data_IF_600979395426
#
_entry.id   IF_600979395426
#
_cell.length_a   1.000
_cell.length_b   1.000
_cell.length_c   1.000
_cell.angle_alpha   90.00
_cell.angle_beta   90.00
_cell.angle_gamma   90.00
#
_symmetry.space_group_name_H-M   'P 1'
#
loop_
_entity.id
_entity.type
_entity.pdbx_description
1 polymer ?
#
# COMPACT_ATOMS: atom_id res chain seq x y z
N UNK A 1 -17.31 8.26 22.26
CA UNK A 1 -18.72 7.87 21.77
C UNK A 1 -18.61 6.68 22.31
N UNK A 2 -19.76 6.99 22.87
CA UNK A 2 -20.11 5.24 23.88
C UNK A 2 -20.54 4.36 22.78
N UNK A 3 -20.71 2.91 23.42
CA UNK A 3 -21.59 1.41 23.01
C UNK A 3 -20.42 0.43 23.42
N UNK A 4 -21.11 -0.61 24.77
CA UNK A 4 -21.88 -1.80 24.76
C UNK A 4 -21.09 -2.76 24.58
N UNK A 5 -21.36 -3.26 26.20
CA UNK A 5 -20.92 -4.59 26.23
C UNK A 5 -22.13 -5.54 25.68
N UNK A 6 -22.21 -6.65 25.17
CA UNK A 6 -23.24 -7.82 25.39
C UNK A 6 -22.20 -8.50 26.43
N UNK A 7 -23.16 -9.00 27.85
CA UNK A 7 -24.43 -9.77 27.71
C UNK A 7 -24.21 -11.03 28.58
N UNK A 8 -23.83 -11.22 29.70
CA UNK A 8 -24.03 -12.54 30.04
C UNK A 8 -25.57 -13.22 30.45
N UNK A 9 -25.57 -14.46 29.71
CA UNK A 9 -26.84 -15.10 29.64
C UNK A 9 -26.59 -16.57 30.55
N UNK A 10 -27.27 -16.14 31.45
CA UNK A 10 -27.74 -17.54 32.53
C UNK A 10 -28.66 -18.49 31.90
N UNK A 11 -28.10 -19.82 31.85
CA UNK A 11 -29.17 -20.81 31.68
C UNK A 11 -28.47 -21.95 32.70
N UNK A 12 -29.02 -22.06 33.71
CA UNK A 12 -30.08 -22.99 33.88
C UNK A 12 -30.08 -24.48 34.29
N UNK A 13 -29.63 -24.97 34.97
CA UNK A 13 -29.30 -26.48 35.55
C UNK A 13 -30.94 -26.76 35.61
N UNK A 14 -31.67 -27.60 35.09
CA UNK A 14 -32.24 -28.52 35.89
C UNK A 14 -32.32 -29.97 35.38
N UNK A 15 -31.98 -30.42 37.20
CA UNK A 15 -31.87 -32.38 37.15
C UNK A 15 -32.96 -32.24 38.07
N UNK A 16 -34.01 -33.09 36.37
CA UNK A 16 -34.86 -33.88 36.90
C UNK A 16 -33.99 -35.43 37.05
N UNK A 17 -34.36 -36.10 38.09
CA UNK A 17 -33.89 -37.60 38.98
C UNK A 17 -35.24 -37.81 38.51
N UNK A 18 -35.26 -39.43 37.43
CA UNK A 18 -35.95 -40.33 37.04
C UNK A 18 -35.60 -41.99 37.43
N UNK A 19 -36.19 -42.20 39.01
CA UNK A 19 -35.94 -43.37 39.58
C UNK A 19 -37.17 -43.86 38.31
N UNK A 20 -36.89 -45.65 37.64
CA UNK A 20 -37.40 -46.12 37.21
C UNK A 20 -36.68 -47.65 37.73
N UNK A 21 -37.46 -48.61 38.34
CA UNK A 21 -37.70 -50.14 39.47
C UNK A 21 -38.46 -50.43 38.28
N UNK A 22 -37.97 -51.98 38.19
CA UNK A 22 -39.51 -53.16 37.71
C UNK A 22 -38.26 -53.65 35.92
N UNK A 23 -37.43 -54.58 36.61
CA UNK A 23 -37.84 -55.98 36.70
C UNK A 23 -38.35 -56.53 35.61
N UNK A 24 -37.93 -56.77 34.48
CA UNK A 24 -38.24 -57.71 33.27
C UNK A 24 -37.37 -58.30 32.57
N UNK A 25 -36.59 -59.50 33.08
CA UNK A 25 -36.02 -60.29 31.75
C UNK A 25 -36.86 -61.01 30.86
N UNK A 26 -36.20 -61.17 29.75
CA UNK A 26 -35.56 -61.87 28.98
C UNK A 26 -35.73 -61.25 27.67
N UNK A 27 -34.38 -60.95 26.66
CA UNK A 27 -33.95 -60.47 25.45
C UNK A 27 -34.14 -58.96 25.37
N UNK A 28 -33.44 -58.38 26.11
CA UNK A 28 -32.95 -56.78 25.88
C UNK A 28 -31.45 -56.58 25.46
N UNK A 29 -30.73 -57.59 25.49
CA UNK A 29 -29.13 -56.90 25.15
C UNK A 29 -28.75 -57.18 23.85
N UNK A 30 -29.42 -56.63 22.88
CA UNK A 30 -29.55 -56.27 21.75
C UNK A 30 -29.81 -54.88 21.33
N UNK A 31 -30.79 -54.44 21.44
CA UNK A 31 -31.44 -53.42 21.56
C UNK A 31 -30.73 -52.11 22.48
N UNK A 32 -29.99 -52.31 23.50
CA UNK A 32 -28.71 -51.31 23.76
C UNK A 32 -27.88 -50.71 23.01
N UNK A 33 -27.37 -52.03 22.46
CA UNK A 33 -25.90 -51.57 21.64
C UNK A 33 -26.41 -50.94 19.91
N UNK A 34 -27.59 -51.59 19.85
CA UNK A 34 -28.04 -50.63 18.61
C UNK A 34 -28.81 -49.08 19.02
N UNK A 35 -28.86 -48.87 20.12
CA UNK A 35 -29.34 -47.28 20.74
C UNK A 35 -27.94 -46.73 21.29
N UNK A 36 -26.83 -47.47 21.49
CA UNK A 36 -25.72 -46.66 21.58
C UNK A 36 -24.75 -46.70 19.57
N UNK A 37 -25.00 -47.27 19.66
CA UNK A 37 -24.70 -47.14 17.96
C UNK A 37 -25.30 -45.56 17.48
N UNK A 38 -26.40 -45.55 17.62
CA UNK A 38 -27.54 -44.86 16.87
C UNK A 38 -26.91 -43.51 17.46
N UNK A 39 -26.63 -43.48 19.00
CA UNK A 39 -26.30 -42.39 19.75
C UNK A 39 -25.11 -41.61 19.37
N UNK A 40 -24.06 -42.98 18.98
CA UNK A 40 -22.96 -43.12 18.25
C UNK A 40 -23.07 -41.53 17.01
N UNK A 41 -23.33 -42.34 16.11
CA UNK A 41 -23.89 -41.76 15.16
C UNK A 41 -24.19 -40.75 14.87
N UNK A 42 -25.63 -40.34 15.46
CA UNK A 42 -25.79 -39.04 16.06
C UNK A 42 -24.97 -37.72 16.32
N UNK A 43 -23.69 -38.39 17.60
CA UNK A 43 -23.04 -37.62 18.09
C UNK A 43 -22.21 -37.19 16.95
N UNK A 44 -21.36 -38.26 15.87
CA UNK A 44 -20.97 -37.63 14.70
C UNK A 44 -21.18 -37.00 14.27
N UNK A 45 -22.46 -37.24 13.50
CA UNK A 45 -23.30 -36.51 12.24
C UNK A 45 -23.31 -35.03 13.34
N UNK A 46 -23.72 -34.64 14.37
CA UNK A 46 -23.38 -33.24 14.88
C UNK A 46 -22.40 -32.58 14.78
N UNK A 47 -21.45 -33.51 15.62
CA UNK A 47 -19.72 -32.72 15.32
C UNK A 47 -19.83 -32.72 13.43
N UNK A 48 -19.86 -33.35 12.62
CA UNK A 48 -19.50 -33.19 11.62
C UNK A 48 -20.32 -31.80 10.42
N UNK A 49 -21.38 -31.65 10.97
CA UNK A 49 -22.05 -30.30 11.16
C UNK A 49 -21.69 -29.21 11.60
N UNK A 50 -21.10 -29.36 12.67
CA UNK A 50 -20.73 -28.20 13.31
C UNK A 50 -19.60 -27.41 12.57
N UNK A 51 -18.86 -28.91 12.53
CA UNK A 51 -17.47 -28.74 11.76
C UNK A 51 -17.38 -27.62 10.10
N UNK A 52 -18.33 -28.17 9.69
CA UNK A 52 -18.81 -27.58 8.20
C UNK A 52 -19.11 -26.34 8.67
N UNK A 53 -20.11 -26.08 9.80
CA UNK A 53 -20.19 -24.78 10.33
C UNK A 53 -19.64 -23.36 10.06
N UNK A 54 -18.14 -24.28 11.34
CA UNK A 54 -17.00 -23.19 11.12
C UNK A 54 -16.15 -23.14 10.05
N UNK A 55 -15.68 -23.98 9.25
CA UNK A 55 -15.71 -24.18 7.90
C UNK A 55 -15.94 -23.23 6.72
N UNK A 56 -17.57 -22.90 6.68
CA UNK A 56 -18.51 -21.87 6.18
C UNK A 56 -18.27 -20.35 6.68
N UNK A 57 -17.63 -20.58 8.07
CA UNK A 57 -17.62 -18.89 8.77
C UNK A 57 -16.27 -18.63 8.24
N UNK A 58 -15.63 -19.08 8.53
CA UNK A 58 -14.06 -19.36 8.08
C UNK A 58 -13.93 -18.47 6.69
N UNK A 59 -14.65 -19.46 5.60
CA UNK A 59 -14.33 -18.74 4.22
C UNK A 59 -15.56 -17.77 3.77
N UNK A 60 -16.49 -17.16 4.47
CA UNK A 60 -16.87 -16.00 4.52
C UNK A 60 -15.94 -15.12 5.04
N UNK A 61 -15.21 -15.61 6.31
CA UNK A 61 -14.22 -14.53 6.51
C UNK A 61 -13.50 -14.13 4.96
N UNK A 62 -12.98 -14.98 4.93
CA UNK A 62 -11.82 -14.93 3.93
C UNK A 62 -12.25 -14.14 2.78
N UNK A 63 -13.73 -14.38 1.99
CA UNK A 63 -14.02 -13.51 0.85
C UNK A 63 -14.34 -12.26 1.53
N UNK A 64 -15.03 -11.64 2.86
CA UNK A 64 -14.90 -10.28 3.66
C UNK A 64 -13.58 -9.76 3.23
N UNK A 65 -12.70 -10.55 3.86
CA UNK A 65 -11.04 -10.13 3.65
C UNK A 65 -10.43 -9.88 2.32
N UNK A 66 -10.84 -10.71 1.00
CA UNK A 66 -10.78 -10.41 -0.86
C UNK A 66 -11.07 -9.27 -1.03
N UNK A 67 -12.73 -9.13 -0.63
CA UNK A 67 -13.23 -7.59 -1.26
C UNK A 67 -12.27 -6.17 -0.26
N UNK A 68 -12.20 -6.85 0.96
CA UNK A 68 -11.21 -5.66 1.77
C UNK A 68 -9.50 -4.82 0.58
N UNK A 69 -8.92 -6.45 0.30
CA UNK A 69 -7.94 -6.48 -0.39
C UNK A 69 -8.14 -5.41 -1.69
N UNK A 70 -9.34 -5.81 -2.21
CA UNK A 70 -9.55 -4.89 -3.38
C UNK A 70 -9.84 -4.25 -3.80
N UNK A 71 -10.66 -3.38 -2.67
CA UNK A 71 -11.24 -1.99 -2.03
C UNK A 71 -9.75 -1.24 -1.79
N UNK A 72 -8.60 -2.08 -1.04
CA UNK A 72 -7.72 -1.20 -0.70
C UNK A 72 -6.64 -0.89 -2.11
N UNK A 73 -6.54 -2.25 -2.89
CA UNK A 73 -5.63 -1.81 -3.89
C UNK A 73 -6.07 -0.87 -4.72
N UNK A 74 -7.69 -0.76 -5.30
CA UNK A 74 -8.30 0.68 -5.79
C UNK A 74 -8.00 2.00 -5.57
N UNK A 75 -7.76 2.08 -4.41
CA UNK A 75 -7.80 3.44 -3.46
C UNK A 75 -6.05 3.96 -3.97
N UNK A 76 -5.41 2.19 -3.51
CA UNK A 76 -3.96 2.77 -3.75
C UNK A 76 -3.55 3.18 -5.10
N UNK A 77 -4.61 2.28 -6.00
CA UNK A 77 -3.96 3.16 -7.81
C UNK A 77 -4.51 4.87 -7.82
N UNK A 78 -5.87 5.22 -7.23
CA UNK A 78 -6.29 5.80 -7.13
C UNK A 78 -5.44 7.35 -6.47
N UNK A 79 -4.58 6.80 -5.43
CA UNK A 79 -3.51 7.61 -4.77
C UNK A 79 -2.43 7.79 -5.52
N UNK A 80 -1.98 6.85 -6.45
CA UNK A 80 -0.73 6.49 -7.05
C UNK A 80 -0.92 7.87 -8.16
N UNK A 81 -2.17 7.66 -8.97
CA UNK A 81 -2.94 8.31 -10.36
C UNK A 81 -2.89 10.21 -10.03
N UNK A 82 -3.43 10.23 -8.13
CA UNK A 82 -3.66 11.65 -7.67
C UNK A 82 -1.91 12.00 -7.72
N UNK A 83 -1.10 11.46 -6.93
CA UNK A 83 0.12 11.75 -6.59
C UNK A 83 1.08 12.18 -8.01
N UNK A 84 0.92 11.11 -9.70
CA UNK A 84 1.66 11.73 -10.75
C UNK A 84 1.20 12.90 -11.23
N UNK A 85 -0.06 13.02 -10.57
CA UNK A 85 -0.83 14.48 -11.22
C UNK A 85 -0.08 15.92 -10.42
N UNK A 86 0.30 15.22 -9.42
CA UNK A 86 0.73 16.66 -8.22
C UNK A 86 2.23 16.78 -8.46
N UNK A 87 2.68 15.71 -8.66
CA UNK A 87 4.23 15.79 -9.30
C UNK A 87 4.56 16.39 -10.48
N UNK A 88 2.78 16.25 -11.61
CA UNK A 88 3.29 16.85 -12.52
C UNK A 88 3.23 18.35 -12.62
N UNK A 89 1.83 18.81 -11.63
CA UNK A 89 1.64 20.56 -11.47
C UNK A 89 2.90 20.69 -10.85
N UNK A 90 3.28 19.97 -9.69
CA UNK A 90 4.83 20.82 -9.32
C UNK A 90 5.98 20.84 -10.34
N UNK A 91 6.06 20.42 -11.22
CA UNK A 91 7.17 19.83 -12.52
C UNK A 91 7.30 21.22 -13.41
N UNK A 92 5.54 21.53 -13.79
CA UNK A 92 5.19 22.42 -14.31
C UNK A 92 5.34 24.06 -13.95
N UNK A 93 5.40 23.76 -12.27
CA UNK A 93 5.44 25.05 -12.06
C UNK A 93 6.88 25.63 -11.57
N UNK A 94 7.94 24.73 -11.60
CA UNK A 94 9.35 24.92 -11.69
C UNK A 94 9.69 25.31 -12.79
N UNK A 95 9.61 24.30 -14.01
CA UNK A 95 9.48 24.77 -14.66
C UNK A 95 8.91 26.55 -15.17
N UNK A 96 8.01 26.70 -15.35
CA UNK A 96 7.42 28.28 -15.09
C UNK A 96 8.60 29.10 -14.43
N UNK A 97 8.99 28.87 -13.34
CA UNK A 97 9.75 29.80 -12.45
C UNK A 97 11.15 29.50 -12.73
N UNK A 98 12.01 28.68 -13.68
CA UNK A 98 13.15 28.29 -14.41
C UNK A 98 13.11 29.35 -15.94
N UNK A 99 12.06 29.33 -16.60
CA UNK A 99 11.68 30.29 -17.38
C UNK A 99 11.76 31.55 -17.56
N UNK A 100 11.22 32.01 -16.41
CA UNK A 100 10.83 33.35 -15.66
C UNK A 100 12.00 34.08 -15.33
N UNK A 101 13.08 33.25 -14.42
CA UNK A 101 14.30 33.83 -14.15
C UNK A 101 15.30 33.49 -15.20
N UNK A 102 15.10 32.76 -16.52
CA UNK A 102 15.94 32.64 -17.50
C UNK A 102 15.66 33.94 -18.47
N UNK A 103 14.66 34.44 -18.16
CA UNK A 103 13.67 35.69 -18.97
C UNK A 103 14.50 37.17 -18.20
N UNK A 104 14.20 37.31 -16.93
CA UNK A 104 14.90 38.51 -16.34
C UNK A 104 16.75 38.33 -16.57
N UNK A 105 17.25 37.56 -16.69
CA UNK A 105 18.50 37.24 -17.28
C UNK A 105 18.67 37.53 -18.13
N UNK A 106 17.99 37.74 -19.26
CA UNK A 106 18.11 38.07 -20.82
C UNK A 106 17.63 39.00 -20.72
N UNK A 107 16.67 40.11 -19.46
CA UNK A 107 16.77 41.09 -20.08
C UNK A 107 17.79 42.45 -19.10
N UNK A 108 18.15 41.76 -17.95
CA UNK A 108 19.38 41.92 -17.27
C UNK A 108 20.78 42.27 -18.29
N UNK A 109 20.86 41.14 -19.13
CA UNK A 109 21.98 41.19 -20.11
C UNK A 109 21.76 42.26 -21.61
N UNK A 110 20.45 42.55 -21.71
CA UNK A 110 20.28 43.42 -22.72
C UNK A 110 20.52 44.65 -22.37
N UNK A 111 20.22 44.88 -20.41
CA UNK A 111 20.11 46.65 -20.36
C UNK A 111 21.94 46.47 -20.01
N UNK A 112 22.39 45.80 -20.14
CA UNK A 112 23.85 45.93 -19.96
C UNK A 112 24.88 45.99 -21.16
N UNK A 113 24.27 45.40 -22.08
CA UNK A 113 24.64 45.54 -23.42
C UNK A 113 24.63 46.97 -23.60
N UNK A 114 23.38 46.96 -23.64
CA UNK A 114 23.19 48.88 -23.72
C UNK A 114 23.86 49.70 -22.97
N UNK A 115 23.85 49.91 -21.51
CA UNK A 115 25.03 50.83 -20.62
C UNK A 115 26.17 50.36 -21.27
N UNK A 116 26.93 49.30 -21.27
CA UNK A 116 28.48 49.12 -22.38
C UNK A 116 28.31 49.79 -23.68
N UNK A 117 27.53 49.97 -24.29
CA UNK A 117 27.15 50.51 -25.29
C UNK A 117 27.26 52.22 -25.60
N UNK A 118 26.71 52.38 -24.28
CA UNK A 118 26.51 54.05 -24.01
C UNK A 118 27.63 54.26 -23.38
N UNK A 119 28.48 53.56 -22.47
CA UNK A 119 30.10 53.81 -22.04
C UNK A 119 31.02 54.29 -23.10
N UNK A 120 30.83 53.06 -24.08
CA UNK A 120 31.91 53.08 -25.68
C UNK A 120 32.15 54.30 -26.21
N UNK A 121 30.47 54.63 -26.66
CA UNK A 121 30.04 56.33 -27.03
C UNK A 121 30.56 57.31 -26.24
N UNK A 122 30.22 57.45 -24.80
CA UNK A 122 31.37 58.56 -24.55
C UNK A 122 33.08 58.62 -24.26
N UNK A 123 33.52 57.14 -24.41
CA UNK A 123 34.87 56.94 -24.54
C UNK A 123 35.33 57.36 -25.97
N UNK A 124 34.84 57.42 -26.74
CA UNK A 124 35.07 57.80 -28.27
C UNK A 124 34.61 59.44 -28.15
N UNK A 125 33.75 59.77 -27.71
CA UNK A 125 33.62 61.46 -27.81
C UNK A 125 34.77 62.05 -26.68
N UNK A 126 35.37 61.17 -25.45
CA UNK A 126 36.61 61.52 -24.86
C UNK A 126 37.76 61.69 -25.68
N UNK A 127 37.83 60.51 -26.76
CA UNK A 127 38.89 60.23 -27.50
C UNK A 127 39.21 61.00 -28.46
N UNK A 128 37.61 62.16 -28.77
CA UNK A 128 37.80 62.71 -30.29
C UNK A 128 38.04 64.53 -29.59
N UNK A 129 37.80 64.79 -28.22
CA UNK A 129 37.55 65.50 -27.53
C UNK A 129 39.38 65.75 -27.08
N UNK A 130 40.12 65.03 -26.52
CA UNK A 130 41.26 65.24 -26.15
C UNK A 130 42.41 65.54 -27.79
N UNK A 131 42.52 66.11 -27.98
CA UNK A 131 43.47 66.87 -28.73
C UNK A 131 44.70 65.54 -28.81
N UNK A 132 44.90 64.89 -29.91
CA UNK A 132 46.69 64.24 -30.06
C UNK A 132 47.27 65.55 -29.92
N UNK A 133 48.17 65.69 -28.96
CA UNK A 133 49.30 66.74 -28.72
C UNK A 133 49.79 67.16 -29.91
N UNK A 134 49.02 67.82 -30.35
CA UNK A 134 49.78 68.61 -31.97
C UNK A 134 50.62 69.79 -30.92
N UNK A 135 51.90 69.96 -31.42
CA UNK A 135 53.27 71.32 -31.29
C UNK A 135 53.04 71.98 -31.05
N UNK A 136 51.75 72.67 -31.26
CA UNK A 136 51.12 74.17 -30.65
C UNK A 136 50.72 74.86 -29.71
N UNK A 137 50.48 73.50 -28.58
CA UNK A 137 50.26 74.24 -27.75
C UNK A 137 48.91 75.01 -26.67
N UNK A 138 48.27 75.01 -27.76
CA UNK A 138 47.02 75.54 -28.00
C UNK A 138 46.01 75.21 -26.48
N UNK A 139 45.54 76.07 -25.37
CA UNK A 139 45.45 75.44 -24.18
C UNK A 139 43.62 75.14 -24.82
N UNK A 140 42.85 74.06 -24.18
CA UNK A 140 41.65 73.84 -24.62
C UNK A 140 40.57 74.80 -24.56
N UNK A 141 40.03 75.34 -24.83
CA UNK A 141 38.75 76.36 -24.75
C UNK A 141 37.72 75.75 -23.40
N UNK A 142 37.63 76.84 -22.10
CA UNK A 142 37.11 76.30 -20.86
C UNK A 142 35.82 75.14 -21.11
N UNK A 143 34.85 75.75 -21.99
CA UNK A 143 33.65 74.78 -22.89
C UNK A 143 34.23 73.26 -22.64
N UNK A 144 34.98 72.78 -23.66
CA UNK A 144 35.73 71.93 -23.98
C UNK A 144 35.89 70.95 -22.65
N UNK A 145 36.49 71.66 -21.59
CA UNK A 145 36.78 71.03 -19.93
C UNK A 145 35.45 70.56 -19.78
N UNK A 146 34.75 71.52 -19.40
CA UNK A 146 33.53 71.15 -18.76
C UNK A 146 32.55 69.94 -19.61
N UNK A 147 32.56 69.98 -20.93
CA UNK A 147 32.33 68.99 -21.87
C UNK A 147 32.74 67.48 -21.23
N UNK A 148 34.23 67.60 -21.04
CA UNK A 148 35.11 66.08 -20.91
C UNK A 148 34.71 65.79 -19.24
N UNK A 149 34.55 66.91 -18.29
CA UNK A 149 34.30 66.56 -17.24
C UNK A 149 32.84 65.93 -16.42
N UNK A 150 31.96 66.62 -17.78
CA UNK A 150 30.29 65.49 -17.75
C UNK A 150 30.56 64.75 -18.34
N UNK A 151 31.41 64.67 -19.79
CA UNK A 151 31.46 62.94 -20.05
C UNK A 151 32.20 61.99 -19.20
N UNK A 152 33.05 62.24 -18.32
CA UNK A 152 33.56 61.37 -17.52
C UNK A 152 33.22 61.08 -16.44
N UNK A 153 32.10 62.25 -15.84
CA UNK A 153 31.43 61.68 -14.50
C UNK A 153 30.61 61.01 -14.95
N UNK A 154 29.10 60.82 -16.52
CA UNK A 154 28.52 60.32 -16.60
C UNK A 154 28.76 59.03 -17.30
N UNK A 155 30.32 58.85 -17.91
CA UNK A 155 31.15 57.18 -17.97
C UNK A 155 30.70 56.53 -16.93
N UNK A 156 31.77 57.24 -15.48
CA UNK A 156 31.85 56.59 -13.83
C UNK A 156 30.63 56.19 -13.65
N UNK A 157 29.35 56.83 -14.05
CA UNK A 157 28.12 56.61 -12.99
C UNK A 157 27.21 55.60 -14.02
N UNK A 158 27.82 55.20 -15.52
CA UNK A 158 27.22 54.23 -16.04
C UNK A 158 28.00 52.71 -15.86
N UNK A 159 29.42 52.87 -15.65
CA UNK A 159 30.04 51.77 -14.96
C UNK A 159 29.98 51.74 -14.09
N UNK A 160 29.23 51.90 -12.70
CA UNK A 160 29.03 51.60 -11.38
C UNK A 160 27.55 51.18 -11.50
N UNK A 161 26.56 51.44 -12.41
CA UNK A 161 25.64 51.05 -12.72
C UNK A 161 25.79 49.43 -13.67
N UNK A 162 26.59 49.40 -14.17
CA UNK A 162 26.83 47.91 -15.05
C UNK A 162 27.29 47.03 -14.17
N UNK A 163 27.98 47.75 -13.10
CA UNK A 163 28.20 46.96 -11.75
C UNK A 163 27.27 46.19 -10.94
N UNK A 164 26.71 47.49 -10.92
CA UNK A 164 25.72 46.75 -9.85
C UNK A 164 24.41 45.60 -10.89
N UNK A 165 24.45 45.74 -12.22
CA UNK A 165 23.35 44.91 -12.30
C UNK A 165 24.06 43.53 -12.96
N UNK A 166 25.36 43.53 -12.63
CA UNK A 166 26.19 42.32 -12.69
C UNK A 166 26.22 41.53 -11.64
N UNK A 167 25.87 42.40 -10.18
CA UNK A 167 25.92 41.98 -8.85
C UNK A 167 24.99 41.24 -8.51
N UNK A 168 23.44 42.11 -9.42
CA UNK A 168 21.98 41.64 -9.08
C UNK A 168 21.90 40.13 -9.59
N UNK A 169 22.39 40.19 -11.20
CA UNK A 169 22.37 38.90 -11.99
C UNK A 169 23.02 37.70 -10.94
N UNK A 170 24.13 37.91 -10.92
CA UNK A 170 25.44 37.33 -9.92
C UNK A 170 24.21 36.48 -8.61
N UNK A 171 23.92 37.60 -7.88
CA UNK A 171 22.89 37.32 -6.57
C UNK A 171 22.07 36.55 -6.89
N UNK A 172 21.36 36.55 -8.15
CA UNK A 172 20.06 35.95 -8.44
C UNK A 172 20.04 34.77 -8.83
N UNK A 173 21.18 34.58 -9.74
CA UNK A 173 21.35 33.10 -10.06
C UNK A 173 21.66 32.26 -8.74
N UNK A 174 22.36 32.87 -7.90
CA UNK A 174 23.13 32.12 -6.48
C UNK A 174 21.77 31.66 -5.53
N UNK A 175 20.39 32.87 -5.89
CA UNK A 175 19.71 32.29 -4.61
C UNK A 175 18.90 31.39 -5.49
N UNK A 176 18.55 31.07 -6.62
CA UNK A 176 18.04 30.01 -7.49
C UNK A 176 18.67 28.58 -7.57
N UNK A 177 20.18 28.97 -7.24
CA UNK A 177 20.74 27.81 -7.32
C UNK A 177 20.53 26.89 -5.52
N UNK A 178 20.61 27.79 -4.48
CA UNK A 178 20.28 27.47 -3.52
C UNK A 178 19.47 26.98 -3.01
N UNK A 179 18.21 27.57 -3.73
CA UNK A 179 16.64 27.15 -3.25
C UNK A 179 16.50 25.91 -3.66
N UNK A 180 17.17 25.70 -5.38
CA UNK A 180 17.50 24.12 -5.96
C UNK A 180 18.13 23.05 -4.98
N UNK A 181 19.14 23.32 -4.56
CA UNK A 181 19.55 22.47 -3.67
C UNK A 181 19.00 22.19 -2.22
N UNK A 182 18.48 23.16 -1.63
CA UNK A 182 17.67 23.21 -0.48
C UNK A 182 16.52 22.40 -0.54
N UNK A 183 15.74 22.33 -1.72
CA UNK A 183 14.59 21.63 -2.40
C UNK A 183 15.20 20.43 -2.33
N UNK A 184 16.20 20.00 -3.30
CA UNK A 184 16.42 18.50 -3.79
C UNK A 184 16.90 17.66 -2.40
N UNK A 185 17.13 18.18 -1.79
CA UNK A 185 17.34 17.73 -0.02
C UNK A 185 16.59 17.72 0.57
N UNK A 186 15.61 18.57 0.80
CA UNK A 186 14.48 18.49 1.26
C UNK A 186 13.44 17.25 0.54
N UNK A 187 13.63 16.91 -0.60
CA UNK A 187 12.62 15.68 -1.02
C UNK A 187 14.04 14.35 -0.67
N UNK A 188 14.85 14.65 -0.83
CA UNK A 188 15.85 13.14 -0.45
C UNK A 188 15.19 12.58 0.84
N UNK A 189 15.50 13.71 1.71
CA UNK A 189 14.94 13.17 3.31
C UNK A 189 13.55 12.77 3.23
N UNK A 190 12.45 13.40 2.90
CA UNK A 190 11.83 12.98 2.81
C UNK A 190 10.98 11.67 1.75
N UNK A 191 11.80 11.17 0.85
CA UNK A 191 11.38 10.02 0.36
C UNK A 191 12.74 8.78 1.36
N UNK A 192 13.87 9.52 2.23
CA UNK A 192 14.29 8.20 2.88
C UNK A 192 13.06 8.35 4.25
N UNK A 193 12.60 9.05 4.65
CA UNK A 193 11.52 8.89 5.50
C UNK A 193 10.02 8.02 5.40
N UNK A 194 9.92 8.44 3.90
CA UNK A 194 9.05 7.12 3.73
C UNK A 194 9.34 5.71 3.08
N UNK A 195 10.65 5.99 2.78
CA UNK A 195 11.28 4.49 2.75
C UNK A 195 11.52 3.53 3.91
N UNK A 196 11.76 4.01 4.97
CA UNK A 196 11.98 3.94 6.23
C UNK A 196 10.74 3.32 6.99
N UNK A 197 9.98 4.21 6.98
CA UNK A 197 8.58 3.93 7.41
C UNK A 197 7.81 2.74 6.40
N UNK A 198 7.92 2.39 5.28
CA UNK A 198 7.28 1.15 4.57
C UNK A 198 8.06 0.01 4.93
N UNK A 199 9.26 0.13 5.31
CA UNK A 199 10.30 -1.02 5.39
C UNK A 199 9.81 -1.63 7.23
N UNK A 200 9.23 -0.16 7.69
CA UNK A 200 9.14 -0.81 9.63
C UNK A 200 7.45 -1.73 9.19
N UNK A 201 6.84 -1.08 8.10
CA UNK A 201 5.51 -1.25 8.12
C UNK A 201 5.56 -3.12 7.83
N UNK A 202 6.63 -3.18 6.48
CA UNK A 202 6.70 -4.60 6.34
C UNK A 202 7.24 -5.43 6.91
N UNK A 203 8.10 -5.34 7.81
CA UNK A 203 8.26 -5.61 9.07
C UNK A 203 7.85 -6.01 9.96
N UNK A 204 6.36 -5.27 10.76
CA UNK A 204 5.58 -5.51 11.36
C UNK A 204 4.38 -6.66 10.66
N UNK A 205 4.35 -6.60 9.39
CA UNK A 205 3.46 -7.17 8.45
C UNK A 205 4.11 -9.12 8.46
N UNK A 206 5.20 -9.01 8.41
CA UNK A 206 5.89 -10.48 8.65
C UNK A 206 5.50 -10.84 9.86
N UNK A 207 6.23 -9.77 10.99
CA UNK A 207 6.40 -10.53 12.41
C UNK A 207 4.24 -10.73 12.60
N UNK A 208 3.43 -10.43 12.28
CA UNK A 208 2.44 -10.77 12.58
C UNK A 208 1.87 -12.12 11.94
N UNK A 209 2.18 -11.94 10.42
CA UNK A 209 1.74 -13.32 10.02
C UNK A 209 2.85 -14.75 10.48
N UNK A 210 4.17 -14.31 11.05
CA UNK A 210 4.94 -15.57 11.66
C UNK A 210 4.31 -15.64 12.99
N UNK A 211 3.83 -14.86 13.65
CA UNK A 211 3.03 -15.62 14.71
C UNK A 211 1.81 -16.03 14.50
N UNK A 212 1.00 -15.60 13.30
CA UNK A 212 -0.24 -16.19 13.02
C UNK A 212 0.15 -17.61 12.55
N UNK A 213 1.13 -18.09 11.74
CA UNK A 213 1.70 -19.58 11.47
C UNK A 213 1.76 -20.04 12.46
N UNK A 214 3.05 -19.94 13.22
CA UNK A 214 3.07 -20.11 14.72
C UNK A 214 1.69 -20.95 15.55
N UNK A 215 0.83 -19.56 15.46
CA UNK A 215 -0.63 -20.02 16.43
C UNK A 215 -1.21 -21.10 15.34
N UNK A 216 -1.08 -20.84 14.08
CA UNK A 216 -1.82 -22.47 13.40
C UNK A 216 -1.22 -23.63 13.67
N UNK A 217 0.09 -23.45 13.59
CA UNK A 217 0.91 -24.81 14.17
C UNK A 217 0.34 -25.25 15.06
N UNK A 218 0.18 -24.46 16.39
CA UNK A 218 0.02 -25.30 17.94
C UNK A 218 -1.04 -25.66 17.77
N UNK A 219 -2.08 -25.22 16.87
CA UNK A 219 -3.88 -25.70 17.05
C UNK A 219 -3.57 -27.04 15.97
N UNK A 220 -3.00 -27.01 14.88
CA UNK A 220 -2.73 -28.35 14.66
C UNK A 220 -2.16 -29.61 15.72
N UNK A 221 -1.32 -29.19 15.76
CA UNK A 221 -0.42 -30.22 16.70
C UNK A 221 -1.32 -30.36 17.95
N UNK A 222 -2.01 -29.91 18.57
CA UNK A 222 -3.47 -30.09 19.15
C UNK A 222 -4.26 -30.71 18.84
N UNK A 223 -4.94 -30.76 17.73
CA UNK A 223 -5.28 -31.58 16.98
C UNK A 223 -5.00 -32.90 16.63
N UNK A 224 -4.03 -32.95 16.45
CA UNK A 224 -3.20 -34.48 16.23
C UNK A 224 -3.13 -35.00 17.55
N UNK A 225 -2.83 -34.32 18.49
CA UNK A 225 -2.71 -34.74 19.67
C UNK A 225 -4.48 -35.79 20.02
N UNK A 226 -5.43 -34.73 19.76
CA UNK A 226 -7.03 -35.27 20.22
C UNK A 226 -7.33 -36.62 19.22
N UNK A 227 -6.63 -36.65 18.05
CA UNK A 227 -6.73 -37.42 17.08
C UNK A 227 -5.96 -39.05 17.77
N UNK A 228 -5.05 -38.72 18.29
CA UNK A 228 -3.98 -39.68 18.96
C UNK A 228 -5.07 -40.64 19.95
N UNK A 229 -5.34 -39.77 20.47
CA UNK A 229 -5.93 -40.01 21.88
C UNK A 229 -7.50 -40.88 22.05
N UNK A 230 -8.48 -40.43 19.91
CA UNK A 230 -9.69 -40.93 19.80
C UNK A 230 -9.05 -42.59 19.02
N UNK A 231 -7.72 -42.34 18.63
CA UNK A 231 -7.32 -43.66 17.84
C UNK A 231 -7.35 -44.54 18.78
N UNK A 232 -7.00 -44.37 20.07
CA UNK A 232 -6.66 -45.62 21.14
C UNK A 232 -7.22 -45.70 21.77
N UNK A 233 -8.27 -44.47 22.25
CA UNK A 233 -9.74 -44.99 22.29
C UNK A 233 -10.61 -46.17 21.68
N UNK A 234 -10.49 -46.15 20.61
CA UNK A 234 -10.88 -47.19 19.37
C UNK A 234 -10.20 -48.23 19.61
N UNK A 235 -9.02 -48.66 19.37
CA UNK A 235 -8.39 -49.40 19.66
C UNK A 235 -8.52 -50.24 21.11
N UNK A 236 -9.06 -49.76 21.88
CA UNK A 236 -9.09 -50.16 23.09
C UNK A 236 -10.44 -50.89 23.04
N UNK A 237 -11.23 -50.04 22.67
CA UNK A 237 -12.81 -50.30 22.37
C UNK A 237 -12.91 -51.88 22.00
N UNK A 238 -12.18 -52.04 20.42
CA UNK A 238 -12.38 -52.92 19.60
C UNK A 238 -11.68 -53.83 20.17
N UNK A 239 -10.87 -54.01 20.89
CA UNK A 239 -10.00 -55.11 21.48
C UNK A 239 -11.09 -56.15 22.79
N UNK A 240 -12.07 -54.73 23.53
CA UNK A 240 -12.89 -55.47 24.21
C UNK A 240 -14.25 -55.72 23.94
N UNK A 241 -14.18 -55.60 22.45
CA UNK A 241 -15.29 -56.23 21.47
C UNK A 241 -15.03 -57.20 21.09
N UNK A 242 -13.90 -57.94 20.88
CA UNK A 242 -13.12 -58.78 20.71
C UNK A 242 -13.41 -59.98 21.47
N UNK A 243 -13.31 -59.71 23.02
CA UNK A 243 -12.87 -60.56 23.57
C UNK A 243 -14.39 -60.89 24.56
N UNK A 244 -15.26 -60.55 24.61
CA UNK A 244 -16.52 -60.58 24.97
C UNK A 244 -16.85 -61.93 23.61
N UNK A 245 -16.50 -62.40 22.83
CA UNK A 245 -16.44 -64.18 22.23
C UNK A 245 -17.71 -63.82 20.81
N UNK A 246 -17.92 -64.45 19.95
CA UNK A 246 -18.78 -64.72 19.36
C UNK A 246 -20.07 -65.13 20.11
N UNK A 247 -20.68 -63.94 20.70
CA UNK A 247 -22.32 -64.36 20.53
C UNK A 247 -23.22 -64.69 19.25
N UNK A 248 -23.65 -65.70 20.04
CA UNK A 248 -24.63 -66.88 18.48
C UNK A 248 -24.64 -65.64 17.30
N UNK A 249 -24.26 -66.36 15.91
CA UNK A 249 -24.81 -65.56 14.85
C UNK A 249 -26.21 -65.22 14.96
N UNK A 250 -26.38 -63.56 14.80
CA UNK A 250 -27.94 -63.40 14.46
C UNK A 250 -28.13 -63.94 13.30
N UNK A 251 -29.56 -64.50 12.89
CA UNK A 251 -29.70 -65.32 11.79
C UNK A 251 -30.47 -63.82 10.32
N UNK A 252 -29.98 -64.29 9.13
CA UNK A 252 -29.97 -63.25 8.40
C UNK A 252 -31.33 -62.56 8.30
N UNK A 253 -31.33 -61.65 8.91
CA UNK A 253 -32.78 -60.35 8.59
C UNK A 253 -32.78 -60.15 7.15
N UNK A 254 -33.34 -60.58 6.41
CA UNK A 254 -33.76 -60.64 5.27
C UNK A 254 -34.22 -58.84 4.57
N UNK A 255 -33.19 -57.99 4.43
CA UNK A 255 -33.41 -56.86 4.25
C UNK A 255 -34.62 -56.51 2.99
N UNK A 256 -36.00 -55.87 3.30
CA UNK A 256 -36.45 -55.71 2.38
C UNK A 256 -36.31 -54.33 1.29
N UNK A 257 -36.28 -54.67 -0.12
CA UNK A 257 -35.87 -54.50 -1.28
C UNK A 257 -36.53 -53.12 -1.92
N UNK A 258 -36.13 -52.32 -2.34
CA UNK A 258 -36.22 -51.30 -3.15
C UNK A 258 -36.84 -50.30 -3.10
N UNK A 259 -35.50 -48.89 -2.33
CA UNK A 259 -36.30 -47.64 -3.11
C UNK A 259 -35.49 -47.16 -3.77
N UNK A 260 -36.15 -47.06 -5.09
CA UNK A 260 -35.78 -46.47 -6.61
C UNK A 260 -35.46 -45.07 -5.80
N UNK A 261 -34.46 -44.40 -6.15
CA UNK A 261 -34.52 -43.16 -5.64
C UNK A 261 -33.43 -42.11 -7.44
N UNK A 262 -34.46 -42.23 -8.11
CA UNK A 262 -33.71 -41.43 -9.10
C UNK A 262 -32.88 -40.37 -9.33
N UNK A 263 -31.61 -40.66 -9.86
CA UNK A 263 -30.87 -40.22 -9.80
C UNK A 263 -31.27 -38.29 -11.15
N UNK A 264 -31.05 -37.38 -10.06
CA UNK A 264 -31.67 -36.08 -10.73
C UNK A 264 -29.84 -35.31 -11.22
N UNK A 265 -30.22 -35.86 -12.22
CA UNK A 265 -29.17 -35.25 -13.52
C UNK A 265 -29.27 -33.57 -12.65
N UNK A 266 -28.29 -32.85 -11.86
CA UNK A 266 -28.29 -31.31 -11.72
C UNK A 266 -26.99 -30.96 -12.22
N UNK A 267 -26.94 -30.76 -13.14
CA UNK A 267 -26.79 -29.90 -14.44
C UNK A 267 -25.15 -29.19 -14.22
N UNK A 268 -24.06 -29.86 -14.89
CA UNK A 268 -23.15 -29.36 -14.72
C UNK A 268 -22.77 -27.52 -15.32
N UNK A 269 -22.62 -27.06 -14.51
CA UNK A 269 -22.46 -25.35 -14.82
C UNK A 269 -21.44 -25.01 -15.57
N UNK A 270 -20.88 -24.95 -16.54
CA UNK A 270 -19.78 -24.66 -17.47
C UNK A 270 -19.27 -23.37 -16.25
N UNK A 271 -18.33 -23.57 -16.26
CA UNK A 271 -17.39 -22.87 -15.39
C UNK A 271 -16.95 -21.72 -17.06
N UNK A 272 -17.00 -20.75 -16.84
CA UNK A 272 -16.92 -19.44 -18.13
C UNK A 272 -15.08 -19.58 -18.12
N UNK A 273 -14.39 -19.95 -18.98
CA UNK A 273 -13.24 -19.81 -19.34
C UNK A 273 -13.08 -18.66 -19.46
N UNK A 274 -12.58 -17.72 -18.78
CA UNK A 274 -11.87 -16.35 -18.59
C UNK A 274 -10.79 -16.22 -19.95
N UNK A 275 -11.66 -16.03 -21.06
CA UNK A 275 -10.69 -16.06 -22.20
C UNK A 275 -9.67 -14.52 -22.48
N UNK A 276 -8.34 -14.90 -22.55
CA UNK A 276 -7.11 -13.96 -22.65
C UNK A 276 -7.16 -12.58 -22.79
N UNK A 277 -6.84 -11.34 -21.93
CA UNK A 277 -7.29 -10.06 -22.03
C UNK A 277 -5.72 -10.05 -22.74
N UNK A 278 -5.34 -9.84 -23.98
CA UNK A 278 -4.52 -9.44 -24.83
C UNK A 278 -3.86 -8.35 -24.29
N UNK A 279 -2.87 -8.29 -23.44
CA UNK A 279 -2.62 -6.85 -23.16
C UNK A 279 -1.98 -6.26 -24.63
N UNK A 280 -2.67 -4.92 -25.29
CA UNK A 280 -2.04 -4.01 -26.09
C UNK A 280 -1.14 -3.44 -25.45
N UNK A 281 0.23 -3.72 -26.18
CA UNK A 281 1.48 -2.74 -26.07
C UNK A 281 0.91 -1.31 -25.95
N UNK A 282 1.13 -0.21 -25.16
CA UNK A 282 1.25 0.99 -25.19
C UNK A 282 2.35 1.39 -25.75
N UNK A 283 2.29 1.76 -26.99
CA UNK A 283 3.65 2.29 -28.03
C UNK A 283 3.42 3.53 -26.96
N UNK A 284 4.58 4.01 -26.61
CA UNK A 284 5.06 5.48 -26.03
C UNK A 284 5.82 5.77 -27.31
N UNK A 285 5.54 6.86 -28.02
CA UNK A 285 5.87 7.62 -28.77
C UNK A 285 6.75 8.77 -27.95
N UNK A 286 7.85 9.19 -28.41
CA UNK A 286 8.63 10.00 -27.99
C UNK A 286 8.43 11.36 -27.82
#
# INVERSE_FOLDING_TARGET
MASQHPGQGIESQDAVQVTRVGSGREAEGSRSDIDQQLFAIDKRLYEAVRSIGASRKNLYASRVALAAYEHAYIEEQKARLQYAGAYQALHEQHQRVINDMSQKCLSLQEVIGAKESEIKEYERRLSNVTPGKDNKGRDMSEGNRDMVELAIAKKEELEARVTEFETEKSEMMQEHQNEKCKMVQEHQNEKCKMVQEHQNEKYKMVEEHQNALINAANRISAAEGKISELEEMHRTAKSQLTSMGPTASPEPIVSPCAGKRKHEENSEKQVPTRKGRKRRGLRVQI
#
